data_IF_848894840375
#
_entry.id   IF_848894840375
#
_cell.length_a   1.000
_cell.length_b   1.000
_cell.length_c   1.000
_cell.angle_alpha   90.00
_cell.angle_beta   90.00
_cell.angle_gamma   90.00
#
_symmetry.space_group_name_H-M   'P 1'
#
loop_
_entity.id
_entity.type
_entity.pdbx_description
1 polymer ?
#
# COMPACT_ATOMS: atom_id res chain seq x y z
N UNK A 1 -28.09 -12.01 18.81
CA UNK A 1 -27.46 -12.01 17.61
C UNK A 1 -26.22 -11.68 18.42
N UNK A 2 -25.16 -12.70 18.45
CA UNK A 2 -23.32 -12.22 18.17
C UNK A 2 -23.03 -11.14 17.24
N UNK A 3 -22.60 -10.29 17.61
CA UNK A 3 -21.99 -9.20 16.99
C UNK A 3 -20.47 -9.89 16.13
N UNK A 4 -20.94 -10.38 14.54
CA UNK A 4 -19.63 -10.55 14.14
C UNK A 4 -18.55 -9.94 14.29
N UNK A 5 -17.54 -11.63 15.06
CA UNK A 5 -16.14 -10.30 15.09
C UNK A 5 -15.42 -10.11 13.78
N UNK A 6 -14.88 -9.13 13.43
CA UNK A 6 -14.16 -9.09 11.66
C UNK A 6 -12.98 -9.26 12.50
N UNK A 7 -12.29 -10.12 11.78
CA UNK A 7 -10.22 -10.08 12.25
C UNK A 7 -9.50 -9.48 10.83
N UNK A 8 -10.27 -9.49 10.08
CA UNK A 8 -9.52 -9.04 8.85
C UNK A 8 -10.43 -7.75 7.74
N UNK A 9 -9.74 -6.50 7.82
CA UNK A 9 -10.08 -5.41 6.84
C UNK A 9 -9.58 -5.30 5.57
N UNK A 10 -9.94 -5.71 4.60
CA UNK A 10 -9.30 -5.20 3.21
C UNK A 10 -9.46 -3.77 2.41
N UNK A 11 -8.77 -3.14 2.25
CA UNK A 11 -9.28 -1.91 1.84
C UNK A 11 -8.45 -1.26 0.76
N UNK A 12 -9.10 -1.16 -0.36
CA UNK A 12 -9.16 -1.34 -1.71
C UNK A 12 -9.28 0.06 -2.17
N UNK A 13 -8.67 1.50 -2.59
CA UNK A 13 -9.02 2.39 -3.30
C UNK A 13 -8.82 2.09 -4.58
N UNK A 14 -10.18 2.82 -5.50
CA UNK A 14 -10.75 2.47 -6.65
C UNK A 14 -11.09 3.93 -7.38
N UNK A 15 -11.02 3.34 -8.73
CA UNK A 15 -10.75 4.76 -9.62
C UNK A 15 -11.11 3.95 -11.06
N UNK A 16 -12.09 4.21 -12.18
CA UNK A 16 -11.76 3.86 -13.29
C UNK A 16 -11.63 1.95 -13.59
N UNK A 17 -11.67 1.09 -13.45
CA UNK A 17 -11.24 0.33 -13.49
C UNK A 17 -12.17 -1.10 -13.11
N UNK A 18 -13.82 -0.87 -13.65
CA UNK A 18 -14.69 -1.87 -12.26
C UNK A 18 -13.96 -3.47 -12.75
N UNK A 19 -13.30 -4.18 -14.20
CA UNK A 19 -13.23 -5.51 -14.33
C UNK A 19 -12.10 -6.03 -13.02
N UNK A 20 -10.83 -4.52 -13.04
CA UNK A 20 -9.47 -5.19 -12.04
C UNK A 20 -10.38 -5.45 -10.83
N UNK A 21 -11.10 -4.45 -10.39
CA UNK A 21 -11.49 -4.26 -9.12
C UNK A 21 -12.44 -5.82 -9.09
N UNK A 22 -13.35 -6.31 -9.99
CA UNK A 22 -14.10 -7.40 -9.40
C UNK A 22 -12.72 -8.94 -9.56
N UNK A 23 -12.03 -8.84 -10.82
CA UNK A 23 -11.00 -9.53 -10.16
C UNK A 23 -10.50 -9.82 -9.07
N UNK A 24 -10.00 -8.41 -8.70
CA UNK A 24 -9.25 -8.14 -7.45
C UNK A 24 -10.36 -8.88 -5.91
N UNK A 25 -11.49 -8.16 -6.03
CA UNK A 25 -12.22 -8.74 -4.75
C UNK A 25 -12.57 -10.08 -4.89
N UNK A 26 -12.36 -10.66 -6.08
CA UNK A 26 -12.66 -12.55 -6.35
C UNK A 26 -11.35 -12.90 -6.05
N UNK A 27 -10.20 -12.49 -5.78
CA UNK A 27 -8.99 -13.00 -5.19
C UNK A 27 -8.90 -13.19 -3.47
N UNK A 28 -9.72 -12.47 -2.98
CA UNK A 28 -10.24 -12.54 -1.36
C UNK A 28 -11.13 -13.62 -1.08
N UNK A 29 -10.84 -13.96 -0.10
CA UNK A 29 -11.58 -15.96 0.29
C UNK A 29 -12.65 -15.30 1.03
N UNK A 30 -14.29 -15.32 0.56
CA UNK A 30 -15.44 -15.21 1.39
C UNK A 30 -15.19 -16.20 2.57
N UNK A 31 -15.31 -15.30 3.67
CA UNK A 31 -15.39 -15.43 5.04
C UNK A 31 -16.15 -14.71 6.30
N UNK A 32 -16.71 -15.31 6.85
CA UNK A 32 -17.30 -14.52 7.70
C UNK A 32 -16.79 -13.10 9.01
N UNK A 33 -15.89 -13.58 8.83
CA UNK A 33 -14.78 -12.75 9.61
C UNK A 33 -13.60 -11.60 8.79
N UNK A 34 -13.90 -11.57 7.49
CA UNK A 34 -13.61 -10.51 6.41
C UNK A 34 -14.16 -9.51 6.27
N UNK A 35 -14.28 -8.51 6.32
CA UNK A 35 -14.49 -6.84 5.47
C UNK A 35 -14.05 -6.82 4.43
N UNK A 36 -14.54 -6.34 3.37
CA UNK A 36 -13.65 -6.27 2.20
C UNK A 36 -14.24 -4.43 1.91
N UNK A 37 -13.47 -3.01 2.30
CA UNK A 37 -13.66 -1.78 1.94
C UNK A 37 -13.28 -1.50 0.99
N UNK A 38 -14.27 -1.14 0.09
CA UNK A 38 -13.91 -0.55 -1.34
C UNK A 38 -14.37 0.82 -1.65
N UNK A 39 -13.29 1.86 -1.53
CA UNK A 39 -13.35 3.41 -1.45
C UNK A 39 -13.02 3.94 -2.76
N UNK A 40 -14.45 4.54 -4.07
CA UNK A 40 -14.07 4.52 -4.98
C UNK A 40 -14.11 6.20 -4.93
N UNK A 41 -12.69 6.41 -5.67
CA UNK A 41 -12.06 8.06 -5.39
C UNK A 41 -12.97 8.66 -6.56
N UNK A 42 -14.11 8.99 -6.74
CA UNK A 42 -14.83 9.51 -7.86
C UNK A 42 -14.57 8.99 -9.30
N UNK A 43 -15.33 7.64 -9.53
CA UNK A 43 -15.02 7.38 -10.83
C UNK A 43 -16.20 8.01 -11.46
N UNK A 44 -15.92 8.16 -12.89
CA UNK A 44 -16.96 8.04 -14.38
C UNK A 44 -18.33 7.51 -13.97
N UNK A 45 -19.40 8.09 -14.17
CA UNK A 45 -20.57 7.13 -13.74
C UNK A 45 -21.10 6.57 -15.08
N UNK A 46 -20.26 6.49 -16.02
CA UNK A 46 -20.53 6.34 -17.65
C UNK A 46 -19.22 4.72 -17.90
N UNK A 47 -18.14 5.13 -16.98
CA UNK A 47 -17.50 3.86 -16.92
C UNK A 47 -17.64 2.93 -15.69
N UNK A 48 -18.00 2.85 -14.58
CA UNK A 48 -18.63 2.38 -13.75
C UNK A 48 -19.93 2.13 -13.32
N UNK A 49 -20.79 1.14 -13.01
CA UNK A 49 -21.80 1.12 -12.34
C UNK A 49 -21.62 0.23 -11.41
N UNK A 50 -21.68 0.50 -10.08
CA UNK A 50 -21.75 -0.98 -9.34
C UNK A 50 -23.19 -1.73 -8.72
N UNK A 51 -23.69 -1.06 -9.22
CA UNK A 51 -25.23 -1.71 -9.21
C UNK A 51 -25.76 -3.36 -9.95
N UNK A 52 -24.33 -2.81 -11.00
CA UNK A 52 -24.21 -4.20 -11.84
C UNK A 52 -23.53 -5.22 -11.40
N UNK A 53 -22.36 -5.26 -10.76
CA UNK A 53 -21.49 -5.90 -10.04
C UNK A 53 -21.71 -7.28 -9.39
N UNK A 54 -21.18 -8.36 -9.75
CA UNK A 54 -21.83 -9.79 -8.98
C UNK A 54 -21.33 -9.49 -7.60
N UNK A 55 -20.35 -8.98 -7.23
CA UNK A 55 -20.17 -8.94 -5.38
C UNK A 55 -21.15 -7.69 -5.25
N UNK A 56 -21.45 -7.18 -5.24
CA UNK A 56 -22.71 -6.42 -4.92
C UNK A 56 -23.64 -7.09 -4.24
N UNK A 57 -23.68 -8.82 -4.52
CA UNK A 57 -24.20 -10.06 -3.59
C UNK A 57 -23.65 -10.01 -2.28
N UNK A 58 -22.23 -10.20 -2.36
CA UNK A 58 -21.52 -10.23 -1.18
C UNK A 58 -21.83 -9.46 -0.08
N UNK A 59 -21.76 -9.67 1.38
CA UNK A 59 -21.99 -8.98 2.61
C UNK A 59 -21.42 -8.84 3.08
N UNK A 60 -20.05 -9.20 3.00
CA UNK A 60 -18.71 -8.85 3.39
C UNK A 60 -18.35 -7.68 2.71
N UNK A 61 -18.99 -7.03 1.51
CA UNK A 61 -18.06 -6.00 0.62
C UNK A 61 -18.99 -4.75 1.16
N UNK A 62 -18.23 -3.48 1.49
CA UNK A 62 -18.90 -2.28 1.57
C UNK A 62 -18.07 -1.48 0.87
N UNK A 63 -19.29 -0.43 0.04
CA UNK A 63 -18.48 0.19 -0.98
C UNK A 63 -18.93 1.93 -0.33
N UNK A 64 -17.35 2.30 -0.47
CA UNK A 64 -18.05 4.08 -0.07
C UNK A 64 -17.41 4.86 -1.16
N UNK A 65 -18.62 5.54 -1.18
CA UNK A 65 -18.08 6.90 -2.86
C UNK A 65 -17.41 7.98 -1.87
N UNK A 66 -16.34 8.58 -2.40
CA UNK A 66 -15.67 9.74 -2.47
C UNK A 66 -15.74 10.52 -3.37
N UNK A 67 -17.00 11.21 -3.60
CA UNK A 67 -17.11 12.33 -4.66
C UNK A 67 -16.17 13.51 -4.99
N UNK A 68 -15.61 14.04 -3.98
CA UNK A 68 -14.62 14.75 -4.01
C UNK A 68 -13.29 14.29 -4.70
N UNK A 69 -13.13 13.33 -4.86
CA UNK A 69 -11.91 12.52 -5.24
C UNK A 69 -10.72 12.86 -3.89
N UNK A 70 -9.70 12.62 -4.76
CA UNK A 70 -8.21 12.83 -3.55
C UNK A 70 -7.24 12.07 -3.49
N UNK A 71 -7.07 11.02 -4.93
CA UNK A 71 -6.18 10.26 -4.89
C UNK A 71 -6.50 9.06 -4.01
N UNK A 72 -5.61 7.90 -3.96
CA UNK A 72 -5.57 6.81 -3.22
C UNK A 72 -4.93 6.85 -1.99
N UNK A 73 -4.20 7.44 -1.41
CA UNK A 73 -3.73 8.04 -0.53
C UNK A 73 -4.97 8.51 0.56
N UNK A 74 -5.73 9.32 -0.28
CA UNK A 74 -7.24 9.87 0.88
C UNK A 74 -8.17 8.64 0.51
N UNK A 75 -8.28 7.38 -0.29
CA UNK A 75 -9.44 7.07 -0.52
C UNK A 75 -8.52 5.18 0.74
N UNK A 76 -7.69 5.29 0.64
CA UNK A 76 -6.79 4.14 2.05
C UNK A 76 -7.06 4.62 2.89
N UNK A 77 -7.37 6.53 3.43
CA UNK A 77 -7.13 7.39 4.66
C UNK A 77 -8.97 6.95 5.25
N UNK A 78 -10.18 6.91 3.99
CA UNK A 78 -11.83 6.90 4.34
C UNK A 78 -11.87 5.15 4.80
N UNK A 79 -10.93 4.17 4.18
CA UNK A 79 -10.77 3.10 4.39
C UNK A 79 -10.43 2.45 5.72
N UNK A 80 -9.24 3.38 6.28
CA UNK A 80 -9.17 3.10 7.45
C UNK A 80 -9.95 3.95 8.47
N UNK A 81 -10.62 4.99 8.37
CA UNK A 81 -11.58 4.98 9.26
C UNK A 81 -12.63 4.05 9.28
N UNK A 82 -12.73 3.46 8.39
CA UNK A 82 -14.65 2.41 8.32
C UNK A 82 -13.91 1.28 8.87
N UNK A 83 -12.48 0.64 8.64
CA UNK A 83 -11.91 -0.81 9.01
C UNK A 83 -12.21 -1.02 10.60
N UNK A 84 -12.92 -2.21 10.36
CA UNK A 84 -13.29 -2.92 12.16
C UNK A 84 -12.42 -4.12 12.45
N UNK A 85 -11.56 -4.65 11.10
CA UNK A 85 -10.97 -5.65 11.67
C UNK A 85 -9.58 -5.38 12.49
N UNK A 86 -9.11 -6.91 13.28
CA UNK A 86 -7.75 -6.93 14.01
C UNK A 86 -6.90 -6.54 13.34
N UNK A 87 -6.79 -6.71 11.79
CA UNK A 87 -5.94 -7.28 10.90
C UNK A 87 -6.45 -6.20 9.81
N UNK A 88 -5.37 -4.98 9.14
CA UNK A 88 -5.48 -4.52 8.13
C UNK A 88 -4.67 -4.88 6.97
N UNK A 89 -5.21 -5.36 5.62
CA UNK A 89 -4.62 -5.38 4.55
C UNK A 89 -5.18 -4.49 3.50
N UNK A 90 -4.17 -3.99 2.60
CA UNK A 90 -4.26 -3.03 0.88
C UNK A 90 -4.38 -3.91 -0.07
N UNK A 91 -5.19 -3.34 -0.82
CA UNK A 91 -4.78 -4.12 -2.01
C UNK A 91 -5.13 -2.52 -3.14
N UNK A 92 -3.95 -2.83 -4.07
CA UNK A 92 -4.37 -1.90 -5.53
C UNK A 92 -5.67 -2.67 -5.81
N UNK A 93 -6.85 -2.31 -7.01
CA UNK A 93 -7.89 -2.67 -7.60
C UNK A 93 -7.51 -3.34 -8.73
N UNK A 94 -6.03 -3.14 -8.99
CA UNK A 94 -5.76 -3.80 -10.62
C UNK A 94 -4.82 -4.92 -10.06
N UNK A 95 -4.84 -5.46 -8.63
CA UNK A 95 -4.07 -6.37 -8.39
C UNK A 95 -4.34 -7.32 -7.74
N UNK A 96 -3.90 -8.85 -7.41
CA UNK A 96 -4.74 -9.54 -6.64
C UNK A 96 -3.90 -10.26 -5.60
N UNK A 97 -4.70 -11.34 -4.42
CA UNK A 97 -4.09 -12.09 -3.37
C UNK A 97 -3.86 -13.33 -4.21
N UNK A 98 -3.18 -14.00 -3.97
CA UNK A 98 -2.97 -15.72 -3.98
C UNK A 98 -3.76 -16.56 -3.62
N UNK A 99 -3.81 -17.46 -3.97
CA UNK A 99 -5.19 -18.89 -3.67
C UNK A 99 -4.57 -19.09 -1.94
N UNK A 100 -3.29 -18.96 -1.73
CA UNK A 100 -2.54 -19.43 -0.36
C UNK A 100 -3.39 -18.34 0.31
N UNK A 101 -3.95 -17.77 0.20
CA UNK A 101 -3.94 -16.16 1.53
C UNK A 101 -5.04 -16.58 2.59
N UNK A 102 -5.93 -17.51 2.28
CA UNK A 102 -6.67 -18.09 3.14
C UNK A 102 -6.17 -18.66 4.62
N UNK A 103 -4.99 -19.87 4.26
CA UNK A 103 -4.46 -20.83 5.25
C UNK A 103 -3.63 -19.58 5.79
N UNK A 104 -2.90 -18.82 5.04
CA UNK A 104 -1.85 -17.31 5.91
C UNK A 104 -2.80 -16.75 6.94
N UNK A 105 -4.43 -15.96 6.69
CA UNK A 105 -5.18 -16.08 7.58
C UNK A 105 -5.07 -16.46 8.91
N UNK A 106 -5.53 -17.52 8.73
CA UNK A 106 -6.12 -18.42 9.92
C UNK A 106 -4.44 -18.28 10.89
N UNK A 107 -3.51 -18.19 9.90
CA UNK A 107 -2.35 -18.22 11.38
C UNK A 107 -2.04 -17.15 11.94
N UNK A 108 -2.17 -16.17 11.58
CA UNK A 108 -2.17 -14.95 12.00
C UNK A 108 -3.67 -14.54 13.09
N UNK A 109 -5.35 -14.92 13.24
CA UNK A 109 -6.06 -14.75 14.04
C UNK A 109 -5.44 -14.68 15.17
N UNK A 110 -4.67 -14.98 16.14
CA UNK A 110 -4.75 -15.22 17.09
C UNK A 110 -3.40 -14.56 17.62
N UNK A 111 -2.54 -14.30 16.30
CA UNK A 111 -0.85 -13.69 16.88
C UNK A 111 -1.13 -12.37 17.78
N UNK A 112 -0.26 -11.90 17.98
CA UNK A 112 0.54 -10.75 18.74
C UNK A 112 1.34 -9.61 18.26
N UNK A 113 1.42 -10.01 16.64
CA UNK A 113 2.80 -9.68 16.28
C UNK A 113 1.80 -7.95 15.61
N UNK A 114 2.71 -7.21 15.60
CA UNK A 114 1.89 -5.44 15.14
C UNK A 114 2.27 -5.41 13.76
N UNK A 115 3.42 -6.39 13.28
CA UNK A 115 2.96 -6.77 11.65
C UNK A 115 3.60 -7.76 10.82
N UNK A 116 3.22 -8.44 9.77
CA UNK A 116 4.07 -9.50 9.41
C UNK A 116 4.36 -9.21 7.88
N UNK A 117 5.48 -8.98 7.52
CA UNK A 117 5.67 -8.66 5.94
C UNK A 117 5.68 -10.00 5.28
N UNK A 118 5.44 -10.04 3.99
CA UNK A 118 5.44 -11.08 2.90
C UNK A 118 6.07 -10.73 1.51
N UNK A 119 6.43 -11.74 0.98
CA UNK A 119 6.42 -11.86 -0.42
C UNK A 119 5.84 -11.18 -1.57
N UNK A 120 5.90 -10.93 -2.54
CA UNK A 120 4.70 -10.62 -3.78
C UNK A 120 5.69 -11.51 -4.99
N UNK A 121 4.85 -11.41 -5.47
CA UNK A 121 4.55 -12.02 -7.30
C UNK A 121 4.66 -10.84 -7.55
N UNK A 122 5.67 -10.36 -8.93
CA UNK A 122 5.41 -9.47 -10.13
C UNK A 122 5.26 -10.27 -10.94
N UNK A 123 4.15 -9.85 -11.83
CA UNK A 123 3.05 -10.29 -13.08
C UNK A 123 3.22 -9.52 -13.74
N UNK A 124 4.28 -9.65 -15.23
CA UNK A 124 4.25 -8.74 -15.83
C UNK A 124 3.54 -9.07 -17.60
N UNK A 125 2.76 -8.29 -17.88
CA UNK A 125 1.80 -8.32 -18.79
C UNK A 125 2.43 -8.08 -20.15
N UNK A 126 3.69 -6.99 -19.89
CA UNK A 126 4.00 -6.32 -20.72
C UNK A 126 5.52 -6.33 -21.42
N UNK A 127 6.26 -6.88 -20.33
CA UNK A 127 7.47 -7.41 -20.65
C UNK A 127 8.22 -9.01 -20.47
N UNK A 128 8.92 -9.44 -21.38
CA UNK A 128 9.62 -10.63 -21.30
C UNK A 128 10.41 -10.47 -20.00
N UNK A 129 10.04 -10.40 -18.78
CA UNK A 129 11.60 -10.44 -17.87
C UNK A 129 10.53 -10.07 -16.37
N UNK A 130 11.17 -11.05 -15.70
CA UNK A 130 11.51 -11.23 -14.45
C UNK A 130 11.87 -9.76 -13.65
N UNK A 131 10.90 -9.05 -12.78
CA UNK A 131 11.56 -8.05 -12.24
C UNK A 131 10.66 -8.12 -10.40
N UNK A 132 11.66 -8.53 -10.32
CA UNK A 132 11.36 -8.84 -8.50
C UNK A 132 11.09 -7.49 -7.81
N UNK A 133 10.24 -8.01 -7.28
CA UNK A 133 9.49 -6.54 -6.49
C UNK A 133 10.73 -6.07 -5.27
N UNK A 134 10.30 -4.52 -5.04
CA UNK A 134 11.25 -4.04 -4.58
C UNK A 134 11.37 -4.53 -3.05
N UNK A 135 10.17 -4.68 -2.38
CA UNK A 135 9.89 -5.05 -0.81
C UNK A 135 11.08 -6.43 -0.86
N UNK A 136 10.55 -7.66 -2.22
CA UNK A 136 10.98 -8.91 -1.88
C UNK A 136 12.75 -8.27 -1.58
N UNK A 137 13.37 -7.81 -2.21
CA UNK A 137 15.18 -7.62 -1.67
C UNK A 137 15.13 -6.99 -0.52
N UNK A 138 14.39 -6.72 0.33
CA UNK A 138 14.65 -6.40 1.64
C UNK A 138 14.05 -7.64 2.52
N UNK A 139 12.90 -8.25 2.17
CA UNK A 139 13.01 -9.44 3.04
C UNK A 139 13.76 -10.34 2.48
N UNK A 140 14.08 -10.82 1.43
CA UNK A 140 15.42 -11.67 1.15
C UNK A 140 17.15 -11.63 2.04
N UNK A 141 17.06 -10.23 1.86
CA UNK A 141 18.50 -9.61 2.32
C UNK A 141 18.23 -10.04 3.90
N UNK A 142 17.20 -9.87 5.02
CA UNK A 142 17.11 -9.82 6.53
C UNK A 142 17.04 -11.50 6.08
N UNK A 143 16.22 -12.35 5.54
CA UNK A 143 15.97 -13.75 5.99
C UNK A 143 17.21 -14.19 5.56
N UNK A 144 18.44 -13.86 4.71
CA UNK A 144 19.29 -14.49 4.35
C UNK A 144 20.48 -14.03 5.95
N UNK A 145 19.88 -13.36 6.58
CA UNK A 145 20.73 -12.98 7.29
C UNK A 145 21.81 -11.95 7.25
N UNK A 146 21.84 -11.32 5.99
CA UNK A 146 22.70 -10.17 5.62
C UNK A 146 22.28 -8.74 5.74
N UNK A 147 20.98 -8.62 5.95
CA UNK A 147 20.07 -7.19 6.62
C UNK A 147 19.57 -7.13 8.28
N UNK A 148 19.29 -6.15 8.38
CA UNK A 148 18.66 -5.56 9.75
C UNK A 148 16.74 -5.54 9.37
N UNK A 149 16.29 -5.84 10.72
CA UNK A 149 14.84 -5.29 10.58
C UNK A 149 14.53 -4.14 10.35
N UNK A 150 15.51 -3.00 10.53
CA UNK A 150 15.14 -1.81 10.50
C UNK A 150 15.44 -1.36 8.60
N UNK A 151 15.97 -1.98 8.11
CA UNK A 151 16.02 -2.13 6.62
C UNK A 151 14.20 -2.53 5.68
N UNK A 152 14.05 -3.35 6.76
CA UNK A 152 12.53 -3.90 6.09
C UNK A 152 11.68 -2.50 6.29
N UNK A 153 11.53 -2.24 7.69
CA UNK A 153 10.99 -1.51 8.49
C UNK A 153 10.80 -0.20 7.37
N UNK A 154 11.93 0.03 6.87
CA UNK A 154 11.68 1.86 6.57
C UNK A 154 12.57 1.75 4.86
N UNK A 155 12.60 0.18 4.29
CA UNK A 155 12.60 -0.03 3.01
C UNK A 155 11.43 -0.61 2.05
N UNK A 156 10.69 -1.05 3.57
CA UNK A 156 9.75 -2.00 1.84
C UNK A 156 8.14 -0.91 2.30
N UNK A 157 8.10 -0.06 1.27
CA UNK A 157 6.96 0.80 1.55
C UNK A 157 5.47 0.51 0.81
N UNK A 158 5.12 -0.38 0.19
CA UNK A 158 4.31 -0.47 -0.65
C UNK A 158 3.36 -1.33 0.40
N UNK A 159 2.03 -0.96 0.77
CA UNK A 159 0.90 -1.35 1.32
C UNK A 159 0.56 -2.16 1.35
N UNK A 160 0.68 -3.28 0.22
CA UNK A 160 0.03 -4.32 -0.25
C UNK A 160 0.52 -5.96 0.12
N UNK A 161 1.61 -5.81 0.56
CA UNK A 161 1.53 -7.47 1.08
C UNK A 161 2.11 -7.52 2.63
N UNK A 162 1.40 -6.69 3.14
CA UNK A 162 1.72 -6.55 4.50
C UNK A 162 -0.29 -6.83 5.32
N UNK A 163 0.51 -8.00 6.51
CA UNK A 163 -0.80 -7.65 7.74
C UNK A 163 -0.47 -7.09 8.65
N UNK A 164 -0.94 -5.54 8.90
CA UNK A 164 -0.78 -4.46 9.94
C UNK A 164 -2.10 -4.52 10.95
N UNK A 165 -1.32 -4.80 12.62
CA UNK A 165 -2.38 -4.23 13.56
C UNK A 165 -3.21 -3.45 13.63
N UNK A 166 -4.60 -3.13 13.52
CA UNK A 166 -5.04 -1.78 13.31
C UNK A 166 -4.83 -0.73 14.35
N UNK A 167 -4.87 -1.27 15.71
CA UNK A 167 -4.60 -0.59 16.82
C UNK A 167 -3.36 0.22 16.51
N UNK A 168 -2.34 -0.23 15.87
CA UNK A 168 -0.90 0.79 15.77
C UNK A 168 -1.35 1.78 14.57
N UNK A 169 -2.09 1.28 13.66
CA UNK A 169 -2.29 2.58 12.98
C UNK A 169 -3.32 3.76 13.73
N UNK A 170 -4.23 3.33 14.35
CA UNK A 170 -5.59 4.02 14.64
C UNK A 170 -4.91 4.83 16.14
N UNK A 171 -4.35 4.54 16.52
CA UNK A 171 -3.69 4.75 18.33
C UNK A 171 -2.35 5.90 18.07
N UNK A 172 -1.71 5.29 16.88
CA UNK A 172 -0.68 6.54 16.02
C UNK A 172 -1.16 7.42 15.46
N UNK A 173 -2.37 7.45 14.90
CA UNK A 173 -2.84 8.18 14.04
C UNK A 173 -1.93 8.62 12.67
N UNK A 174 -1.75 7.16 11.96
CA UNK A 174 -0.92 6.67 10.80
C UNK A 174 -1.81 7.04 9.66
N UNK A 175 -1.72 7.74 8.80
CA UNK A 175 -2.39 8.35 7.72
C UNK A 175 -1.53 8.41 6.43
N UNK A 176 -1.76 7.65 5.62
CA UNK A 176 -1.22 8.01 3.65
C UNK A 176 -1.44 9.43 3.56
N UNK A 177 -0.27 10.08 3.02
CA UNK A 177 -0.06 11.53 2.36
C UNK A 177 -1.23 11.47 1.42
N UNK A 178 -2.31 12.68 1.44
CA UNK A 178 -3.33 12.75 0.29
C UNK A 178 -2.72 13.36 -1.08
N UNK A 179 -1.69 12.99 -1.68
CA UNK A 179 -0.82 13.21 -2.46
C UNK A 179 -0.91 12.33 -3.85
N UNK A 180 -0.93 12.56 -5.10
CA UNK A 180 -0.84 11.72 -6.13
C UNK A 180 -0.18 11.04 -6.48
N UNK A 181 0.99 10.93 -5.58
CA UNK A 181 2.62 9.90 -5.92
C UNK A 181 2.62 9.51 -4.58
N UNK A 182 3.93 8.78 -4.47
CA UNK A 182 4.60 7.98 -2.91
C UNK A 182 3.31 8.55 -1.72
N UNK A 183 2.27 8.47 -2.01
CA UNK A 183 1.50 9.11 -0.85
C UNK A 183 1.51 7.70 -0.01
N UNK A 184 2.28 6.56 0.16
CA UNK A 184 2.39 5.15 0.85
C UNK A 184 4.03 5.02 1.79
N UNK A 185 4.55 6.10 0.81
CA UNK A 185 6.20 5.71 1.51
C UNK A 185 5.78 6.00 2.68
N UNK A 186 5.57 7.60 3.03
CA UNK A 186 5.60 7.98 4.33
C UNK A 186 4.20 7.18 5.53
N UNK A 187 3.68 6.94 5.19
CA UNK A 187 2.41 6.12 5.54
C UNK A 187 3.18 4.80 6.57
N UNK A 188 4.24 3.60 5.32
CA UNK A 188 4.84 2.69 5.76
C UNK A 188 6.01 3.16 6.48
N UNK A 189 6.96 4.42 6.78
CA UNK A 189 7.95 4.93 7.52
C UNK A 189 7.33 5.14 8.61
N UNK A 190 6.34 5.75 8.79
CA UNK A 190 5.45 6.52 9.83
C UNK A 190 5.12 4.98 10.79
N UNK A 191 4.49 4.11 10.33
CA UNK A 191 4.30 2.60 10.34
C UNK A 191 5.43 1.92 11.25
N UNK A 192 6.70 1.91 10.51
CA UNK A 192 7.89 1.23 11.05
C UNK A 192 8.15 2.03 12.48
N UNK A 193 7.73 2.97 12.08
CA UNK A 193 8.42 3.73 13.71
C UNK A 193 7.76 3.23 15.01
N UNK A 194 6.92 2.76 14.90
CA UNK A 194 5.81 2.30 16.13
C UNK A 194 5.59 0.60 16.34
N UNK A 195 6.27 0.21 15.14
CA UNK A 195 5.64 -1.24 14.96
C UNK A 195 7.11 -2.14 16.13
N UNK A 196 6.98 -2.91 16.93
CA UNK A 196 7.71 -3.92 17.69
C UNK A 196 8.10 -5.08 17.60
N UNK A 197 6.65 -5.82 17.64
CA UNK A 197 6.29 -7.54 17.53
C UNK A 197 6.61 -7.57 15.98
N UNK A 198 7.48 -8.06 15.44
CA UNK A 198 7.50 -8.27 13.44
C UNK A 198 7.74 -9.73 13.23
N UNK A 199 7.06 -10.11 12.56
CA UNK A 199 7.27 -10.93 11.70
C UNK A 199 7.58 -10.90 9.98
N UNK A 200 8.71 -11.28 9.54
CA UNK A 200 9.10 -11.11 8.24
C UNK A 200 9.34 -12.74 7.47
N UNK A 201 7.92 -13.02 6.78
CA UNK A 201 7.78 -14.06 6.11
C UNK A 201 8.24 -14.06 4.72
N UNK A 202 8.94 -15.36 4.29
CA UNK A 202 9.20 -16.15 2.73
C UNK A 202 8.29 -15.84 2.14
N UNK A 203 7.15 -16.26 2.42
CA UNK A 203 5.14 -16.37 1.87
C UNK A 203 5.16 -15.30 1.10
N UNK A 204 3.79 -15.89 -0.28
CA UNK A 204 3.76 -15.09 -1.23
C UNK A 204 2.20 -15.00 -0.68
N UNK A 205 1.93 -13.91 -0.69
CA UNK A 205 0.12 -13.77 -0.51
C UNK A 205 -0.43 -12.85 -1.61
N UNK A 206 0.73 -12.09 -1.98
CA UNK A 206 0.14 -10.99 -3.08
C UNK A 206 0.85 -11.13 -4.80
N UNK A 207 0.14 -10.62 -5.66
CA UNK A 207 0.58 -10.62 -7.14
C UNK A 207 0.44 -8.91 -7.54
N UNK A 208 1.81 -8.32 -7.49
CA UNK A 208 1.94 -7.01 -8.27
C UNK A 208 2.21 -7.35 -9.72
N UNK A 209 0.49 -6.59 -10.33
CA UNK A 209 0.17 -7.07 -12.15
C UNK A 209 0.62 -5.78 -12.73
N UNK A 210 1.93 -5.55 -13.38
CA UNK A 210 2.11 -4.40 -14.32
C UNK A 210 1.22 -4.06 -15.39
N UNK A 211 1.10 -3.43 -16.13
CA UNK A 211 0.09 -2.91 -17.08
C UNK A 211 0.42 -1.67 -17.29
N UNK A 212 0.12 -1.73 -18.91
CA UNK A 212 -0.35 -0.66 -19.35
C UNK A 212 -1.35 0.52 -19.12
N UNK A 213 -1.13 2.22 -19.03
CA UNK A 213 -1.82 2.97 -18.39
C UNK A 213 -1.84 2.98 -16.68
N UNK A 214 -1.20 2.17 -16.15
CA UNK A 214 -0.58 2.22 -14.76
C UNK A 214 -0.40 3.56 -14.25
N UNK A 215 -0.37 4.49 -12.94
CA UNK A 215 -0.31 5.71 -12.91
C UNK A 215 0.99 5.94 -12.82
N UNK A 216 2.23 4.83 -12.70
CA UNK A 216 3.32 5.24 -12.79
C UNK A 216 3.89 6.04 -13.95
N UNK A 217 3.44 5.95 -15.60
CA UNK A 217 3.32 6.88 -16.67
C UNK A 217 3.32 8.49 -16.80
N UNK A 218 2.11 8.51 -15.91
CA UNK A 218 1.62 9.94 -15.95
C UNK A 218 1.97 11.46 -14.80
N UNK A 219 1.95 12.24 -16.12
CA UNK A 219 2.59 13.51 -15.08
C UNK A 219 3.94 13.60 -14.54
N UNK A 220 4.79 13.39 -15.36
CA UNK A 220 6.40 13.08 -14.58
C UNK A 220 6.79 14.55 -13.59
N UNK A 221 6.65 15.80 -13.72
CA UNK A 221 6.85 16.93 -13.21
C UNK A 221 6.55 16.89 -11.64
N UNK A 222 4.98 16.68 -11.96
CA UNK A 222 4.01 16.57 -10.37
C UNK A 222 4.84 15.30 -9.60
N UNK A 223 5.19 14.48 -9.83
CA UNK A 223 5.96 12.87 -9.44
C UNK A 223 7.23 13.59 -8.96
N UNK A 224 7.49 14.12 -9.53
CA UNK A 224 8.96 15.15 -9.34
C UNK A 224 8.79 15.24 -7.68
N UNK A 225 8.07 16.45 -8.19
CA UNK A 225 7.65 17.53 -6.86
C UNK A 225 7.38 16.34 -5.33
N UNK A 226 6.03 15.57 -5.53
CA UNK A 226 5.59 15.05 -4.57
C UNK A 226 7.17 14.50 -4.20
N UNK A 227 7.53 13.53 -5.06
CA UNK A 227 8.74 12.69 -4.90
C UNK A 227 10.08 13.11 -3.60
N UNK A 228 10.63 14.35 -4.22
CA UNK A 228 11.47 15.15 -3.82
C UNK A 228 10.71 15.82 -2.00
N UNK A 229 9.46 16.43 -1.83
CA UNK A 229 9.16 16.44 -0.77
C UNK A 229 8.94 15.25 0.39
N UNK A 230 8.44 14.30 -0.39
CA UNK A 230 8.41 12.66 0.51
C UNK A 230 9.51 12.55 0.69
N UNK A 231 11.01 13.09 -0.14
CA UNK A 231 12.23 12.39 0.10
C UNK A 231 12.81 13.55 1.49
N UNK A 232 12.50 14.59 1.60
CA UNK A 232 13.12 15.47 2.80
C UNK A 232 12.14 15.33 3.80
N UNK A 233 11.00 14.74 3.91
CA UNK A 233 10.11 14.55 5.51
C UNK A 233 10.74 13.34 5.47
N UNK A 234 10.83 12.18 4.76
CA UNK A 234 11.59 10.81 5.05
C UNK A 234 12.63 11.11 5.66
N UNK A 235 13.96 11.97 5.39
CA UNK A 235 14.99 12.03 5.93
C UNK A 235 14.88 13.00 7.16
N UNK A 236 14.34 13.95 7.29
CA UNK A 236 14.03 14.41 8.55
C UNK A 236 13.18 13.57 9.69
N UNK A 237 12.33 12.46 9.47
CA UNK A 237 12.25 11.46 10.04
C UNK A 237 13.35 10.56 11.08
N UNK A 238 14.01 10.09 9.27
CA UNK A 238 15.27 9.45 10.00
C UNK A 238 15.88 10.15 10.52
N UNK A 239 16.47 11.56 10.39
CA UNK A 239 17.52 12.17 11.49
C UNK A 239 16.86 12.06 12.80
N UNK A 240 15.51 12.42 13.08
CA UNK A 240 14.55 12.54 14.18
C UNK A 240 15.14 11.18 15.05
N UNK A 241 14.88 9.72 14.48
CA UNK A 241 14.83 8.27 14.97
C UNK A 241 16.11 7.28 14.88
N UNK A 242 17.40 8.69 14.50
CA UNK A 242 18.95 7.82 14.50
C UNK A 242 19.37 6.88 13.36
N UNK A 243 17.75 6.65 12.36
CA UNK A 243 18.39 5.90 11.31
C UNK A 243 19.16 6.52 10.15
N UNK A 244 20.18 5.97 9.77
CA UNK A 244 21.80 6.21 9.33
C UNK A 244 21.54 6.09 7.32
N UNK A 245 20.76 5.56 6.98
CA UNK A 245 20.21 5.49 5.78
C UNK A 245 19.23 6.33 4.94
N UNK A 246 19.56 7.54 4.96
CA UNK A 246 19.00 8.92 4.00
C UNK A 246 19.50 8.86 2.83
N UNK A 247 18.32 9.39 2.11
CA UNK A 247 17.94 9.40 0.09
C UNK A 247 19.37 10.95 0.06
N UNK A 248 20.39 10.49 -0.51
CA UNK A 248 21.35 12.01 -0.41
C UNK A 248 20.60 12.59 -1.97
N UNK A 249 20.26 14.08 -1.55
CA UNK A 249 19.08 14.04 -2.50
C UNK A 249 20.12 15.48 -3.56
N UNK A 250 21.37 15.53 -3.27
CA UNK A 250 22.11 15.69 -4.47
C UNK A 250 22.09 14.88 -5.63
N UNK A 251 22.66 13.65 -5.51
CA UNK A 251 21.82 12.79 -6.10
C UNK A 251 20.49 12.57 -7.00
N UNK A 252 19.44 12.19 -6.18
CA UNK A 252 18.29 12.50 -6.40
C UNK A 252 18.45 13.35 -7.26
N UNK A 253 18.64 15.07 -7.30
CA UNK A 253 18.17 16.14 -8.21
C UNK A 253 18.93 16.00 -9.26
N UNK A 254 20.52 15.32 -9.47
CA UNK A 254 21.11 14.96 -10.55
C UNK A 254 20.29 14.04 -11.39
N UNK A 255 19.49 12.75 -10.96
CA UNK A 255 19.36 11.73 -11.82
C UNK A 255 17.90 12.13 -12.50
N UNK A 256 17.56 13.48 -11.66
CA UNK A 256 15.95 13.65 -12.15
C UNK A 256 16.18 15.22 -12.33
N UNK A 257 17.52 15.73 -13.31
CA UNK A 257 17.61 17.08 -13.42
C UNK A 257 16.67 17.41 -14.89
N UNK A 258 16.10 17.27 -15.08
CA UNK A 258 15.20 16.97 -16.92
C UNK A 258 13.58 17.88 -16.03
N UNK A 259 13.63 17.60 -14.61
CA UNK A 259 12.10 18.00 -14.08
C UNK A 259 12.75 19.22 -12.92
N UNK A 260 14.20 19.71 -13.58
CA UNK A 260 14.29 20.63 -12.57
C UNK A 260 14.02 22.02 -13.13
N UNK A 261 13.48 23.30 -12.95
CA UNK A 261 13.41 24.30 -13.42
C UNK A 261 14.25 25.08 -12.63
N UNK A 262 15.24 25.65 -13.49
CA UNK A 262 17.03 26.08 -13.01
C UNK A 262 16.29 27.22 -12.07
N UNK A 263 14.99 28.27 -12.93
CA UNK A 263 15.09 29.42 -11.69
C UNK A 263 14.38 28.82 -10.54
N UNK A 264 14.04 28.01 -10.30
CA UNK A 264 13.83 27.03 -9.11
C UNK A 264 14.86 26.33 -8.02
N UNK A 265 16.10 26.23 -8.57
CA UNK A 265 17.07 25.67 -7.76
C UNK A 265 17.65 25.89 -6.71
N UNK A 266 17.18 26.97 -6.37
CA UNK A 266 17.62 27.49 -4.88
C UNK A 266 16.26 27.13 -3.90
N UNK A 267 15.25 26.38 -4.17
CA UNK A 267 14.45 25.86 -3.67
C UNK A 267 14.70 24.43 -3.24
N UNK A 268 15.92 23.71 -3.82
CA UNK A 268 16.12 22.32 -3.87
C UNK A 268 17.47 21.96 -3.14
N UNK A 269 17.67 23.40 -2.85
CA UNK A 269 18.93 23.37 -2.49
C UNK A 269 19.51 23.97 -0.51
N UNK A 270 18.04 23.96 -0.19
CA UNK A 270 17.95 24.63 1.22
C UNK A 270 17.64 22.97 1.99
#
# INVERSE_FOLDING_TARGET
MKRREINFSFIIPHKNLPDLLDRCIKSIPEREDIEIIVVDDNSDEDVVNFNKFPWSKRNDVILISNKNGGGAGKARNIGLDNAKGKWILFADSDDTYTENLNGFLDSYIDSDFDIVYFKSNVINNIYNGHKDSHMNLFIDTYLSHDGNIEDVKFGAWEPWNKLIRRSIVIDNNIRFDEISSSNDKMFSIRLGCHVKNIEVSDKVIYNYILREGSIVHSALEKKFLNSFNTILDQNSLYHKIGYVRKVFIPFFLFKNRKFIDKNQLKRYLI
#
